data_IF_360099175227
#
_entry.id   IF_360099175227
#
_cell.length_a   1.000
_cell.length_b   1.000
_cell.length_c   1.000
_cell.angle_alpha   90.00
_cell.angle_beta   90.00
_cell.angle_gamma   90.00
#
_symmetry.space_group_name_H-M   'P 1'
#
loop_
_entity.id
_entity.type
_entity.pdbx_description
1 polymer ?
#
# COMPACT_ATOMS: atom_id res chain seq x y z
N UNK A 1 -7.95 48.85 -18.72
CA UNK A 1 -8.12 47.77 -18.60
C UNK A 1 -9.20 47.94 -17.24
N UNK A 2 -10.83 47.45 -17.67
CA UNK A 2 -11.86 47.49 -16.72
C UNK A 2 -11.13 46.87 -15.18
N UNK A 3 -11.57 47.58 -14.19
CA UNK A 3 -10.86 46.77 -12.76
C UNK A 3 -11.78 45.75 -12.38
N UNK A 4 -13.14 45.31 -13.16
CA UNK A 4 -13.54 44.54 -13.02
C UNK A 4 -12.86 43.40 -13.36
N UNK A 5 -12.32 42.80 -14.84
CA UNK A 5 -11.72 42.02 -15.59
C UNK A 5 -10.61 42.37 -15.18
N UNK A 6 -9.70 43.23 -14.48
CA UNK A 6 -8.24 42.61 -14.18
C UNK A 6 -8.83 41.62 -12.40
N UNK A 7 -9.47 41.58 -11.66
CA UNK A 7 -9.47 41.21 -10.87
C UNK A 7 -10.31 39.55 -11.30
N UNK A 8 -10.86 39.59 -12.07
CA UNK A 8 -11.47 38.40 -12.51
C UNK A 8 -10.23 37.41 -13.13
N UNK A 9 -9.22 38.14 -13.96
CA UNK A 9 -7.69 37.96 -14.43
C UNK A 9 -7.15 37.24 -12.92
N UNK A 10 -7.04 37.84 -11.64
CA UNK A 10 -5.90 37.56 -11.08
C UNK A 10 -7.01 36.19 -10.46
N UNK A 11 -8.31 36.29 -10.03
CA UNK A 11 -8.79 35.21 -9.47
C UNK A 11 -8.56 33.85 -10.09
N UNK A 12 -8.48 34.02 -11.46
CA UNK A 12 -8.31 32.91 -12.25
C UNK A 12 -7.32 32.46 -12.32
N UNK A 13 -5.85 33.22 -12.22
CA UNK A 13 -5.03 32.79 -12.07
C UNK A 13 -4.35 32.16 -10.61
N UNK A 14 -5.15 32.63 -9.04
CA UNK A 14 -5.02 32.13 -8.36
C UNK A 14 -5.74 30.79 -8.12
N UNK A 15 -6.81 30.83 -8.40
CA UNK A 15 -7.62 29.22 -8.31
C UNK A 15 -6.89 27.71 -9.51
N UNK A 16 -6.58 28.60 -10.71
CA UNK A 16 -5.38 28.16 -11.14
C UNK A 16 -4.71 27.04 -10.77
N UNK A 17 -3.49 28.10 -10.34
CA UNK A 17 -2.58 27.75 -9.00
C UNK A 17 -2.96 26.90 -7.79
N UNK A 18 -3.60 27.20 -6.96
CA UNK A 18 -4.37 26.65 -6.11
C UNK A 18 -4.53 24.77 -6.48
N UNK A 19 -5.20 24.96 -7.87
CA UNK A 19 -5.79 23.29 -8.32
C UNK A 19 -4.76 22.96 -8.87
N UNK A 20 -3.46 23.57 -9.53
CA UNK A 20 -2.17 22.88 -9.86
C UNK A 20 -1.53 21.99 -8.66
N UNK A 21 -1.02 23.21 -7.33
CA UNK A 21 -0.51 22.69 -6.48
C UNK A 21 -1.23 21.34 -5.61
N UNK A 22 -2.36 21.48 -5.89
CA UNK A 22 -3.44 20.81 -5.25
C UNK A 22 -3.17 19.23 -5.57
N UNK A 23 -3.20 19.07 -7.37
CA UNK A 23 -2.75 18.32 -8.17
C UNK A 23 -1.99 17.33 -8.08
N UNK A 24 -0.63 18.41 -7.82
CA UNK A 24 0.31 17.86 -7.89
C UNK A 24 0.77 16.93 -6.28
N UNK A 25 0.26 17.60 -5.52
CA UNK A 25 0.65 17.09 -4.22
C UNK A 25 -0.30 16.12 -3.71
N UNK A 26 -1.62 15.91 -4.23
CA UNK A 26 -2.37 14.58 -4.44
C UNK A 26 -1.78 13.08 -5.38
N UNK A 27 -1.61 13.09 -6.45
CA UNK A 27 -0.37 13.03 -6.67
C UNK A 27 0.55 11.99 -6.03
N UNK A 28 1.61 13.06 -5.75
CA UNK A 28 2.68 12.55 -4.50
C UNK A 28 2.33 11.57 -3.65
N UNK A 29 1.17 12.14 -2.98
CA UNK A 29 0.63 11.29 -1.84
C UNK A 29 0.03 10.27 -1.97
N UNK A 30 -0.48 9.70 -2.93
CA UNK A 30 -1.17 8.71 -3.48
C UNK A 30 -0.17 7.54 -4.39
N UNK A 31 0.28 8.53 -4.93
CA UNK A 31 1.68 7.41 -5.88
C UNK A 31 2.84 7.38 -5.50
N UNK A 32 3.14 8.15 -4.37
CA UNK A 32 4.98 7.85 -3.83
C UNK A 32 4.43 6.25 -2.76
N UNK A 33 5.24 4.99 -2.55
CA UNK A 33 5.27 4.58 -1.27
C UNK A 33 5.98 5.16 -0.65
N UNK A 34 5.26 5.44 1.10
CA UNK A 34 5.91 5.79 1.97
C UNK A 34 7.00 5.25 2.75
N UNK A 35 7.42 3.78 2.65
CA UNK A 35 8.32 3.28 3.22
C UNK A 35 9.23 3.03 2.32
N UNK A 36 10.40 2.46 2.20
CA UNK A 36 11.44 2.07 1.90
C UNK A 36 11.40 1.27 1.74
N UNK A 37 11.29 0.84 0.39
CA UNK A 37 11.79 -0.22 -0.74
C UNK A 37 13.18 -0.92 -0.27
N UNK A 38 13.33 -1.92 0.86
CA UNK A 38 14.40 -3.05 0.95
C UNK A 38 15.23 -3.24 0.25
N UNK A 39 15.06 -3.61 -0.56
CA UNK A 39 15.73 -4.63 -1.88
C UNK A 39 16.23 -4.09 -3.04
N UNK A 40 16.28 -2.99 -2.80
CA UNK A 40 16.80 -1.82 -3.85
C UNK A 40 17.48 -0.77 -2.90
N UNK A 41 18.75 -0.39 -3.70
CA UNK A 41 19.69 0.08 -3.45
C UNK A 41 19.38 1.89 -3.75
N UNK A 42 18.85 2.46 -2.36
CA UNK A 42 18.40 4.34 -2.76
C UNK A 42 16.94 3.96 -3.10
N UNK A 43 16.24 2.83 -2.76
CA UNK A 43 14.71 2.46 -2.72
C UNK A 43 13.69 3.36 -2.21
N UNK A 44 13.81 4.46 -2.40
CA UNK A 44 12.22 5.03 -2.12
C UNK A 44 11.68 5.41 -3.67
N UNK A 45 10.54 5.57 -3.14
CA UNK A 45 9.73 5.68 -4.97
C UNK A 45 9.67 6.77 -5.21
N UNK A 46 9.88 7.59 -4.71
CA UNK A 46 10.10 9.12 -4.69
C UNK A 46 10.94 10.20 -3.98
N UNK A 47 11.81 10.53 -4.07
CA UNK A 47 12.95 11.21 -3.74
C UNK A 47 12.76 12.54 -2.23
N UNK A 48 13.12 11.90 -1.09
CA UNK A 48 12.35 12.39 -0.08
C UNK A 48 12.65 13.80 -0.27
N UNK A 49 12.95 15.20 -0.76
CA UNK A 49 12.59 16.34 -0.74
C UNK A 49 10.85 16.51 -1.54
N UNK A 50 10.94 15.61 -2.42
CA UNK A 50 9.83 15.34 -3.87
C UNK A 50 8.55 15.19 -2.63
N UNK A 51 8.65 14.01 -1.85
CA UNK A 51 7.50 13.73 -1.20
C UNK A 51 7.23 14.24 -0.21
N UNK A 52 7.79 15.14 0.71
CA UNK A 52 8.06 16.03 1.80
C UNK A 52 7.06 17.37 1.27
N UNK A 53 7.26 18.11 0.08
CA UNK A 53 7.02 18.92 -0.21
C UNK A 53 5.37 18.50 -1.01
N UNK A 54 5.32 17.55 -1.64
CA UNK A 54 4.52 16.81 -1.89
C UNK A 54 3.12 16.93 -1.09
N UNK A 55 3.53 16.18 0.25
CA UNK A 55 2.78 16.09 1.47
C UNK A 55 2.26 17.44 1.73
N UNK A 56 3.35 18.20 2.17
CA UNK A 56 2.65 19.72 2.73
C UNK A 56 1.81 20.27 1.83
N UNK A 57 2.20 20.19 0.51
CA UNK A 57 1.50 20.81 -0.70
C UNK A 57 -0.07 20.30 -0.20
N UNK A 58 -0.48 19.00 -0.10
CA UNK A 58 -1.51 18.46 0.09
C UNK A 58 -2.06 18.75 1.11
N UNK A 59 -1.69 18.61 2.37
CA UNK A 59 -2.13 19.39 3.45
C UNK A 59 -2.61 20.46 3.57
N UNK A 60 -2.12 21.41 3.23
CA UNK A 60 -2.25 22.91 3.11
C UNK A 60 -3.13 23.43 2.37
N UNK A 61 -3.27 22.55 0.96
CA UNK A 61 -4.80 22.59 0.12
C UNK A 61 -5.81 22.22 0.20
N UNK A 62 -5.80 21.71 2.18
CA UNK A 62 -7.09 21.21 2.10
C UNK A 62 -6.61 19.36 2.80
N UNK A 63 -6.08 18.79 2.61
CA UNK A 63 -5.87 17.30 2.50
C UNK A 63 -6.65 16.54 2.13
N UNK A 64 -7.29 15.87 2.93
CA UNK A 64 -8.52 14.92 2.61
C UNK A 64 -9.91 15.62 2.44
N UNK A 65 -9.85 16.42 3.06
CA UNK A 65 -11.33 17.08 3.25
C UNK A 65 -11.94 18.02 1.99
N UNK A 66 -10.77 18.30 0.97
CA UNK A 66 -11.02 18.74 -0.52
C UNK A 66 -10.24 17.53 -1.29
N UNK A 67 -11.08 16.83 -1.49
CA UNK A 67 -10.45 15.41 -2.61
C UNK A 67 -10.61 15.44 -3.68
N UNK A 68 -9.42 15.87 -4.37
CA UNK A 68 -9.76 16.34 -6.12
C UNK A 68 -9.75 14.54 -6.68
N UNK A 69 -9.24 13.41 -5.74
CA UNK A 69 -9.49 12.06 -5.78
C UNK A 69 -10.03 11.14 -4.92
N UNK A 70 -11.40 11.26 -4.75
CA UNK A 70 -11.41 10.16 -3.75
C UNK A 70 -10.69 8.61 -3.28
N UNK A 71 -9.41 8.69 -3.04
CA UNK A 71 -8.62 7.41 -3.19
C UNK A 71 -7.92 7.16 -1.57
N UNK A 72 -8.38 7.84 -0.51
CA UNK A 72 -8.16 7.70 0.90
C UNK A 72 -8.66 6.27 1.44
N UNK A 73 -10.13 6.38 0.90
CA UNK A 73 -10.28 4.60 1.40
C UNK A 73 -10.47 3.79 0.58
N UNK A 74 -9.96 3.91 -0.63
CA UNK A 74 -9.29 2.44 -1.17
C UNK A 74 -7.88 2.22 -1.16
N UNK A 75 -7.04 3.57 -1.02
CA UNK A 75 -5.55 3.13 -1.54
C UNK A 75 -5.14 2.40 0.11
N UNK A 76 -4.20 1.40 -0.15
CA UNK A 76 -3.64 0.94 1.42
C UNK A 76 -2.42 1.65 1.63
N UNK A 77 -2.18 2.10 2.46
CA UNK A 77 -1.06 3.12 3.56
C UNK A 77 -0.22 1.67 3.96
N UNK A 78 -0.56 0.79 4.84
CA UNK A 78 -0.01 -0.28 5.08
C UNK A 78 -0.67 -1.48 5.58
N UNK A 79 0.19 -2.59 5.48
CA UNK A 79 -0.47 -3.62 6.06
C UNK A 79 0.28 -4.31 7.14
N UNK A 80 -0.27 -5.01 8.38
CA UNK A 80 0.49 -5.60 9.15
C UNK A 80 -0.19 -6.78 9.40
N UNK A 81 0.88 -7.48 9.42
CA UNK A 81 0.32 -9.69 9.74
C UNK A 81 0.19 -9.96 11.07
N UNK A 82 -0.81 -10.90 10.85
CA UNK A 82 -1.00 -11.62 12.74
C UNK A 82 -1.02 -12.45 12.58
N UNK A 83 0.02 -13.49 13.68
CA UNK A 83 0.24 -14.44 13.55
C UNK A 83 -0.21 -15.24 14.70
N UNK A 84 -1.04 -16.27 14.73
CA UNK A 84 -1.77 -16.85 16.32
C UNK A 84 -1.55 -18.09 16.22
N UNK A 85 -0.70 -18.95 17.33
CA UNK A 85 -0.48 -20.26 16.70
C UNK A 85 -1.89 -20.51 17.43
N UNK A 86 -2.21 -21.73 16.66
CA UNK A 86 -3.87 -22.80 17.12
C UNK A 86 -3.48 -23.23 17.36
N UNK A 87 -2.30 -24.17 17.09
CA UNK A 87 -1.64 -25.67 17.45
C UNK A 87 -0.79 -25.71 17.41
N UNK A 88 0.04 -25.82 19.07
CA UNK A 88 1.79 -25.78 19.15
C UNK A 88 2.46 -27.13 19.09
N UNK A 89 1.74 -28.40 18.83
CA UNK A 89 2.07 -29.74 18.81
C UNK A 89 2.09 -29.71 16.80
N UNK A 90 1.39 -29.29 16.18
CA UNK A 90 1.36 -29.73 14.50
C UNK A 90 2.10 -27.91 14.16
N UNK A 91 2.79 -27.10 14.95
CA UNK A 91 2.72 -25.67 14.08
C UNK A 91 2.46 -24.95 13.59
N UNK A 92 0.31 -25.28 13.87
CA UNK A 92 -0.43 -24.95 13.11
C UNK A 92 -0.48 -23.20 13.40
N UNK A 93 -0.64 -22.36 13.10
CA UNK A 93 -0.90 -20.93 13.01
C UNK A 93 -1.72 -20.23 12.36
N UNK A 94 -2.95 -19.52 12.74
CA UNK A 94 -3.89 -18.66 11.85
C UNK A 94 -2.99 -17.48 11.48
N UNK A 95 -3.61 -17.07 10.58
CA UNK A 95 -2.81 -16.38 9.63
C UNK A 95 -3.91 -15.14 9.42
N UNK A 96 -3.87 -13.65 9.55
CA UNK A 96 -4.15 -12.25 9.59
C UNK A 96 -3.77 -11.70 9.09
N UNK A 97 -4.40 -10.68 8.12
CA UNK A 97 -4.07 -9.17 7.86
C UNK A 97 -4.11 -7.87 8.56
N UNK A 98 -3.97 -7.12 9.14
CA UNK A 98 -4.58 -5.67 9.05
C UNK A 98 -4.24 -4.73 7.89
N UNK A 99 -5.45 -4.48 7.29
CA UNK A 99 -4.88 -3.46 6.16
C UNK A 99 -5.33 -1.91 6.59
N UNK A 100 -4.50 -1.10 6.34
CA UNK A 100 -4.77 0.37 6.48
C UNK A 100 -4.95 0.95 5.64
N UNK A 101 -5.98 2.13 5.15
CA UNK A 101 -5.98 2.62 3.96
C UNK A 101 -5.34 4.31 4.44
N UNK A 102 -5.57 4.81 3.56
CA UNK A 102 -5.08 6.95 3.86
C UNK A 102 -6.09 7.53 4.75
N UNK A 103 -7.11 6.91 5.00
CA UNK A 103 -8.42 7.39 5.32
C UNK A 103 -8.02 7.11 6.54
N UNK A 104 -7.28 5.94 7.30
CA UNK A 104 -7.05 5.71 8.68
C UNK A 104 -7.83 4.89 9.03
N UNK A 105 -8.15 4.46 8.45
CA UNK A 105 -9.29 3.01 8.84
C UNK A 105 -8.78 2.16 8.69
N UNK A 106 -8.81 0.53 9.32
CA UNK A 106 -8.31 -0.34 9.63
C UNK A 106 -9.21 -1.57 9.15
N UNK A 107 -8.66 -2.32 8.23
CA UNK A 107 -9.69 -3.72 8.36
C UNK A 107 -9.21 -4.79 8.50
N UNK A 108 -8.95 -5.96 8.78
CA UNK A 108 -8.97 -6.88 9.30
C UNK A 108 -9.26 -8.28 8.72
N UNK A 109 -8.29 -8.76 8.28
CA UNK A 109 -8.93 -9.91 7.15
C UNK A 109 -8.26 -11.33 7.52
N UNK A 110 -8.83 -12.11 7.89
CA UNK A 110 -9.04 -13.90 8.08
C UNK A 110 -8.37 -14.36 6.61
N UNK A 111 -6.91 -14.51 6.60
CA UNK A 111 -6.62 -15.48 5.60
C UNK A 111 -6.23 -16.97 5.65
N UNK A 112 -6.27 -17.56 6.72
CA UNK A 112 -6.54 -19.02 7.24
C UNK A 112 -5.94 -19.33 7.53
N UNK A 113 -5.41 -21.05 7.70
CA UNK A 113 -4.28 -21.41 8.34
C UNK A 113 -2.67 -22.27 7.67
N UNK A 114 -1.71 -21.81 8.21
CA UNK A 114 -0.17 -22.18 7.25
C UNK A 114 0.57 -23.23 8.99
N UNK A 115 1.77 -23.66 8.15
CA UNK A 115 2.02 -24.32 9.43
C UNK A 115 4.11 -23.42 9.58
N UNK A 116 4.14 -22.89 10.56
CA UNK A 116 5.62 -22.81 10.73
C UNK A 116 6.02 -21.41 9.91
N UNK A 117 5.17 -19.92 10.14
CA UNK A 117 4.86 -18.88 9.73
C UNK A 117 5.95 -18.16 10.31
N UNK A 118 7.01 -17.38 9.31
CA UNK A 118 7.40 -15.75 9.86
C UNK A 118 7.10 -14.84 9.30
N UNK A 119 6.57 -14.09 9.62
CA UNK A 119 6.23 -12.56 9.14
C UNK A 119 7.05 -11.55 8.97
N UNK A 120 7.14 -11.13 7.37
CA UNK A 120 7.95 -9.66 7.99
C UNK A 120 7.24 -8.61 7.01
N UNK A 121 7.05 -7.60 8.03
CA UNK A 121 6.02 -6.36 7.16
C UNK A 121 7.23 -5.29 6.31
N UNK A 122 7.75 -6.10 5.35
CA UNK A 122 8.78 -4.86 4.53
C UNK A 122 8.52 -4.53 3.05
N UNK A 123 8.69 -3.50 2.95
CA UNK A 123 7.94 -2.71 1.70
C UNK A 123 9.20 -3.17 0.69
N UNK A 124 8.99 -4.08 -0.68
CA UNK A 124 10.01 -5.21 -1.49
C UNK A 124 8.99 -5.18 -2.86
N UNK A 125 10.42 -4.34 -4.26
CA UNK A 125 9.79 -4.42 -5.57
C UNK A 125 10.29 -5.92 -5.43
N UNK A 126 8.87 -6.62 -6.00
CA UNK A 126 8.83 -7.98 -6.73
C UNK A 126 7.81 -8.03 -8.12
N UNK A 127 8.77 -8.22 -9.37
CA UNK A 127 8.53 -7.75 -10.69
C UNK A 127 7.14 -6.75 -11.07
N UNK A 128 8.23 -5.82 -10.89
CA UNK A 128 7.37 -4.06 -10.88
C UNK A 128 6.22 -3.58 -10.28
N UNK A 129 5.83 -5.17 -9.24
CA UNK A 129 4.76 -4.88 -7.77
C UNK A 129 5.45 -4.16 -6.95
N UNK A 130 5.16 -3.71 -6.02
CA UNK A 130 5.52 -3.18 -4.78
C UNK A 130 4.86 -4.44 -3.44
N UNK A 131 5.41 -5.32 -3.04
CA UNK A 131 4.70 -6.27 -1.92
C UNK A 131 5.14 -5.24 -0.64
N UNK A 132 4.05 -4.95 -0.04
CA UNK A 132 3.39 -4.37 1.73
C UNK A 132 3.45 -5.13 2.39
N UNK A 133 4.87 -6.09 2.58
CA UNK A 133 5.01 -7.35 3.62
C UNK A 133 4.49 -8.99 2.66
N UNK A 134 5.47 -9.57 3.83
CA UNK A 134 4.84 -11.06 3.40
C UNK A 134 5.18 -11.63 4.33
N UNK A 135 4.58 -13.15 4.22
CA UNK A 135 4.79 -14.06 5.40
C UNK A 135 5.26 -15.55 5.00
N UNK A 136 6.35 -15.44 4.85
CA UNK A 136 6.92 -17.22 4.46
C UNK A 136 6.56 -17.89 5.78
N UNK A 137 5.90 -19.12 5.52
CA UNK A 137 5.68 -20.28 5.97
C UNK A 137 6.28 -21.50 5.38
N UNK A 138 7.25 -22.43 6.57
CA UNK A 138 7.76 -23.49 5.70
C UNK A 138 7.68 -24.70 6.83
N UNK A 139 6.72 -25.41 6.45
CA UNK A 139 7.06 -26.94 7.50
C UNK A 139 7.11 -28.05 6.64
N UNK A 140 8.28 -29.17 6.67
CA UNK A 140 8.53 -30.42 6.57
C UNK A 140 8.95 -30.31 5.15
N UNK A 141 8.53 -30.46 3.94
CA UNK A 141 8.66 -29.94 2.28
C UNK A 141 7.63 -28.75 1.73
N UNK A 142 7.11 -28.84 2.33
CA UNK A 142 6.12 -27.64 1.75
C UNK A 142 6.43 -26.16 2.24
N UNK A 143 6.23 -25.06 1.41
CA UNK A 143 6.37 -23.50 1.42
C UNK A 143 4.64 -23.33 0.87
N UNK A 144 4.09 -22.09 1.81
CA UNK A 144 2.91 -21.58 1.90
C UNK A 144 3.75 -20.45 2.18
N UNK A 145 3.34 -19.13 1.05
CA UNK A 145 3.46 -17.47 1.43
C UNK A 145 2.04 -16.95 1.47
N UNK A 146 2.09 -15.70 1.83
CA UNK A 146 1.18 -15.05 2.08
C UNK A 146 2.04 -13.35 1.60
N UNK A 147 1.54 -12.98 0.13
CA UNK A 147 2.04 -11.74 0.02
C UNK A 147 0.57 -10.57 -0.62
N UNK A 148 1.37 -9.04 0.37
CA UNK A 148 -0.06 -8.23 0.02
C UNK A 148 0.97 -7.60 -1.09
N UNK A 149 0.42 -7.04 -2.20
CA UNK A 149 0.67 -6.41 -3.28
C UNK A 149 -0.23 -4.94 -3.54
N UNK A 150 0.50 -4.15 -3.96
CA UNK A 150 -0.20 -3.01 -4.83
C UNK A 150 0.30 -2.73 -5.52
N UNK A 151 -1.07 -2.58 -6.44
CA UNK A 151 -1.33 -2.25 -7.55
C UNK A 151 -1.59 -0.95 -7.97
N UNK A 152 -1.71 -0.25 -9.26
CA UNK A 152 -1.88 1.06 -9.41
C UNK A 152 -2.69 2.07 -9.05
N UNK A 153 -4.00 1.10 -8.72
CA UNK A 153 -5.33 1.61 -8.05
C UNK A 153 -5.78 0.78 -7.05
N UNK A 154 -4.95 -0.75 -6.52
CA UNK A 154 -5.59 -1.72 -6.76
C UNK A 154 -4.83 -1.97 -5.15
N UNK A 155 -5.23 -3.37 -4.27
CA UNK A 155 -4.60 -4.18 -3.39
C UNK A 155 -4.97 -5.35 -3.49
N UNK A 156 -4.32 -6.20 -3.62
CA UNK A 156 -4.17 -7.65 -3.31
C UNK A 156 -3.84 -8.17 -2.26
N UNK A 157 -3.90 -9.32 -1.54
CA UNK A 157 -3.30 -10.54 -1.00
C UNK A 157 -3.24 -11.56 -1.47
N UNK A 158 -2.42 -12.34 -1.53
CA UNK A 158 -2.17 -13.33 -2.39
C UNK A 158 -1.76 -14.62 -1.27
N UNK A 159 -2.38 -15.92 -1.51
CA UNK A 159 -1.48 -16.96 -1.19
C UNK A 159 -1.02 -18.20 -2.16
N UNK A 160 0.31 -18.41 -1.88
CA UNK A 160 1.41 -19.26 -2.96
C UNK A 160 1.36 -20.77 -1.99
N UNK A 161 0.99 -22.00 -2.94
CA UNK A 161 1.01 -23.35 -1.90
C UNK A 161 2.06 -23.49 -2.64
N UNK A 162 2.95 -24.28 -2.27
CA UNK A 162 4.32 -24.64 -2.86
C UNK A 162 3.87 -26.43 -3.00
N UNK A 163 3.77 -27.27 -4.21
CA UNK A 163 3.84 -28.75 -4.04
C UNK A 163 4.85 -29.34 -3.22
N UNK A 164 4.73 -29.97 -2.42
CA UNK A 164 6.11 -31.10 -2.08
C UNK A 164 6.36 -32.26 -3.13
N UNK A 165 5.60 -32.23 -3.95
CA UNK A 165 5.43 -33.36 -4.92
C UNK A 165 6.65 -33.01 -5.98
N UNK A 166 5.89 -31.88 -6.87
CA UNK A 166 6.65 -31.58 -8.24
C UNK A 166 6.75 -30.09 -8.09
N UNK A 167 6.87 -29.42 -7.05
CA UNK A 167 7.84 -27.97 -6.72
C UNK A 167 6.84 -26.64 -7.69
N UNK A 168 5.19 -27.48 -7.77
CA UNK A 168 4.22 -26.21 -8.78
C UNK A 168 4.17 -25.33 -7.62
N UNK A 169 3.43 -24.09 -7.81
CA UNK A 169 3.22 -23.56 -6.96
C UNK A 169 1.88 -22.74 -7.34
N UNK A 170 1.10 -23.24 -6.48
CA UNK A 170 -0.91 -22.86 -6.73
C UNK A 170 -0.78 -21.50 -5.90
N UNK A 171 -1.08 -19.85 -6.69
CA UNK A 171 -1.64 -19.05 -6.38
C UNK A 171 -3.12 -18.60 -6.06
N UNK A 172 -3.56 -18.32 -5.26
CA UNK A 172 -5.02 -17.93 -5.25
C UNK A 172 -4.74 -16.77 -4.05
N UNK A 173 -5.98 -15.42 -4.64
CA UNK A 173 -6.07 -14.44 -4.63
C UNK A 173 -7.41 -14.16 -3.08
N UNK A 174 -6.76 -13.72 -1.85
CA UNK A 174 -7.61 -14.19 -0.56
C UNK A 174 -8.12 -12.76 -0.41
N UNK A 175 -7.39 -11.47 -0.88
CA UNK A 175 -8.66 -9.95 -0.45
C UNK A 175 -8.17 -9.51 -2.16
N UNK A 176 -8.86 -8.80 -2.29
CA UNK A 176 -8.63 -7.87 -3.50
C UNK A 176 -10.00 -6.32 -3.20
N UNK A 177 -9.40 -5.23 -3.74
CA UNK A 177 -9.53 -4.20 -3.61
C UNK A 177 -9.34 -3.32 -4.28
#
# INVERSE_FOLDING_TARGET
MNKTLQIFFVLIIAVGLYAGVRFIGSAIHYGCHPDRIVNIEDGDDCAPPFVGVGEMSFYVTGGPLVPFFNRDATTVRRVSWDIETTNAEMNEQKIGANVTTYDGKTVAYDLGTAHGCTGTATSELHDHTIVIGKVECYYALSSTSFSAFKHGKGFSIERYDESAEDGSIATTTLVEI
#
